data_IF_782034593113
#
_entry.id   IF_782034593113
#
_cell.length_a   1.000
_cell.length_b   1.000
_cell.length_c   1.000
_cell.angle_alpha   90.00
_cell.angle_beta   90.00
_cell.angle_gamma   90.00
#
_symmetry.space_group_name_H-M   'P 1'
#
loop_
_entity.id
_entity.type
_entity.pdbx_description
1 polymer ?
#
# COMPACT_ATOMS: atom_id res chain seq x y z
N UNK A 1 -10.16 76.38 17.90
CA UNK A 1 -10.84 75.28 18.61
C UNK A 1 -11.29 74.43 18.07
N UNK A 2 -11.34 73.36 17.94
CA UNK A 2 -11.79 72.05 18.03
C UNK A 2 -13.30 72.25 17.37
N UNK A 3 -13.85 71.11 16.21
CA UNK A 3 -13.08 69.85 15.75
C UNK A 3 -13.88 69.11 15.03
N UNK A 4 -13.10 68.63 13.59
CA UNK A 4 -13.27 67.84 12.40
C UNK A 4 -14.12 66.75 13.07
N UNK A 5 -15.27 66.35 13.07
CA UNK A 5 -16.00 65.27 13.16
C UNK A 5 -15.97 64.55 11.51
N UNK A 6 -14.76 63.43 11.39
CA UNK A 6 -14.84 63.00 9.93
C UNK A 6 -15.43 61.26 10.14
N UNK A 7 -16.57 61.25 10.37
CA UNK A 7 -17.49 60.03 10.17
C UNK A 7 -16.14 58.91 9.24
N UNK A 8 -15.01 58.44 9.43
CA UNK A 8 -14.54 57.16 8.73
C UNK A 8 -15.17 55.77 9.47
N UNK A 9 -16.22 55.44 9.01
CA UNK A 9 -17.18 54.29 8.92
C UNK A 9 -16.29 53.48 8.33
N UNK A 10 -15.61 52.40 8.61
CA UNK A 10 -16.06 51.03 8.22
C UNK A 10 -15.45 51.11 6.52
N UNK A 11 -14.33 51.09 6.04
CA UNK A 11 -13.89 50.29 4.92
C UNK A 11 -13.41 48.92 5.38
N UNK A 12 -14.49 47.79 5.22
CA UNK A 12 -14.23 46.79 4.75
C UNK A 12 -12.44 45.93 5.10
N UNK A 13 -12.69 44.97 5.75
CA UNK A 13 -11.35 44.50 5.95
C UNK A 13 -11.62 43.09 4.99
N UNK A 14 -11.77 42.90 3.99
CA UNK A 14 -12.15 41.35 3.32
C UNK A 14 -10.72 40.79 3.96
N UNK A 15 -10.66 39.97 4.86
CA UNK A 15 -10.06 38.38 4.94
C UNK A 15 -10.61 37.89 3.88
N UNK A 16 -9.68 37.85 2.80
CA UNK A 16 -9.85 36.51 1.60
C UNK A 16 -9.20 35.44 2.27
N UNK A 17 -9.58 34.79 3.13
CA UNK A 17 -9.53 33.45 3.27
C UNK A 17 -9.98 32.61 1.71
N UNK A 18 -8.52 32.55 1.24
CA UNK A 18 -8.14 32.00 0.06
C UNK A 18 -8.40 30.56 0.51
N UNK A 19 -8.69 29.76 -0.47
CA UNK A 19 -9.46 28.28 0.24
C UNK A 19 -8.15 27.81 0.62
N UNK A 20 -7.54 27.29 1.74
CA UNK A 20 -6.61 26.52 2.03
C UNK A 20 -6.77 25.30 1.26
N UNK A 21 -5.66 25.23 0.18
CA UNK A 21 -5.04 24.12 -0.41
C UNK A 21 -4.63 22.96 0.32
N UNK A 22 -5.65 22.56 0.76
CA UNK A 22 -5.63 20.94 1.11
C UNK A 22 -4.20 20.14 0.31
N UNK A 23 -3.16 20.50 0.90
CA UNK A 23 -2.09 19.62 0.39
C UNK A 23 -2.45 18.40 0.20
N UNK A 24 -2.94 17.31 -0.14
CA UNK A 24 -3.51 16.32 -0.96
C UNK A 24 -2.11 15.53 -0.23
N UNK A 25 -1.89 14.94 1.02
CA UNK A 25 -1.14 14.32 1.24
C UNK A 25 -0.38 13.72 0.15
N UNK A 26 1.03 13.89 -0.94
CA UNK A 26 1.29 13.53 -1.61
C UNK A 26 0.97 12.07 -2.40
N UNK A 27 1.07 11.91 -3.61
CA UNK A 27 1.34 10.82 -4.47
C UNK A 27 2.67 9.84 -3.93
N UNK A 28 2.12 9.43 -2.35
CA UNK A 28 3.04 8.77 -1.91
C UNK A 28 3.38 7.92 -2.13
N UNK A 29 4.90 7.76 -2.92
CA UNK A 29 5.56 6.99 -3.66
C UNK A 29 6.23 5.62 -2.81
N UNK A 30 5.14 4.84 -2.65
CA UNK A 30 5.32 3.35 -1.56
C UNK A 30 6.18 2.38 -2.04
N UNK A 31 6.08 2.65 -3.47
CA UNK A 31 7.24 1.97 -4.31
C UNK A 31 8.42 1.88 -3.47
N UNK A 32 8.80 3.48 -3.92
CA UNK A 32 10.38 3.60 -4.14
C UNK A 32 10.61 3.73 -2.25
N UNK A 33 9.66 4.37 -1.36
CA UNK A 33 10.26 3.98 -0.21
C UNK A 33 10.25 2.66 0.37
N UNK A 34 9.39 1.58 -0.03
CA UNK A 34 9.20 0.24 -0.25
C UNK A 34 10.87 -0.37 -0.29
N UNK A 35 10.96 -0.03 -1.39
CA UNK A 35 12.41 -0.33 -2.66
C UNK A 35 13.53 0.02 -1.61
N UNK A 36 13.90 1.22 -1.13
CA UNK A 36 15.01 1.89 -0.30
C UNK A 36 15.10 1.12 0.74
N UNK A 37 13.99 1.36 1.85
CA UNK A 37 13.60 0.84 3.08
C UNK A 37 13.70 -0.75 2.98
N UNK A 38 13.27 -1.80 2.53
CA UNK A 38 13.16 -3.03 2.50
C UNK A 38 13.34 -4.29 1.10
N UNK A 39 14.20 -4.17 0.39
CA UNK A 39 14.54 -4.42 -1.16
C UNK A 39 13.77 -5.97 -0.97
N UNK A 40 14.46 -6.41 -0.04
CA UNK A 40 13.72 -7.77 -0.01
C UNK A 40 12.28 -8.15 0.28
N UNK A 41 11.75 -7.32 0.78
CA UNK A 41 10.28 -7.24 0.71
C UNK A 41 9.51 -6.23 -0.72
N UNK A 42 10.75 -5.88 -1.21
CA UNK A 42 9.98 -4.71 -2.53
C UNK A 42 9.96 -5.66 -3.52
N UNK A 43 10.83 -6.77 -3.42
CA UNK A 43 11.40 -7.51 -4.45
C UNK A 43 10.50 -8.96 -4.52
N UNK A 44 9.86 -9.54 -3.55
CA UNK A 44 9.22 -10.59 -3.31
C UNK A 44 7.80 -9.83 -3.95
N UNK A 45 7.16 -8.66 -4.06
CA UNK A 45 6.23 -7.69 -4.01
C UNK A 45 6.13 -7.73 -5.40
N UNK A 46 7.45 -7.49 -6.32
CA UNK A 46 7.60 -7.62 -7.50
C UNK A 46 7.49 -8.72 -8.53
N UNK A 47 7.90 -9.94 -8.13
CA UNK A 47 7.83 -11.07 -8.57
C UNK A 47 6.26 -11.61 -8.51
N UNK A 48 5.43 -11.39 -7.58
CA UNK A 48 4.40 -12.08 -6.95
C UNK A 48 3.28 -11.41 -7.95
N UNK A 49 3.43 -9.53 -7.94
CA UNK A 49 2.60 -8.95 -8.72
C UNK A 49 2.84 -9.33 -10.14
N UNK A 50 3.89 -9.86 -10.44
CA UNK A 50 4.48 -9.01 -11.91
C UNK A 50 3.70 -10.51 -12.62
N UNK A 51 3.02 -11.67 -12.03
CA UNK A 51 2.48 -12.71 -12.56
C UNK A 51 0.83 -11.94 -12.77
N UNK A 52 0.71 -10.88 -13.67
CA UNK A 52 -0.59 -11.09 -14.46
C UNK A 52 -0.72 -11.89 -15.60
N UNK A 53 -1.63 -12.78 -15.67
CA UNK A 53 -1.75 -13.95 -16.51
C UNK A 53 -2.68 -13.40 -17.58
N UNK A 54 -3.58 -13.98 -18.93
CA UNK A 54 -3.87 -13.23 -20.18
C UNK A 54 -4.92 -12.23 -19.54
N UNK A 55 -5.28 -11.72 -18.51
CA UNK A 55 -6.24 -10.86 -18.29
C UNK A 55 -5.53 -9.79 -17.16
N UNK A 56 -4.38 -9.52 -16.86
CA UNK A 56 -4.12 -8.65 -16.18
C UNK A 56 -4.09 -8.88 -15.01
N UNK A 57 -4.52 -9.93 -14.28
CA UNK A 57 -4.84 -10.04 -12.43
C UNK A 57 -4.44 -11.62 -11.92
N UNK A 58 -3.34 -11.09 -10.87
CA UNK A 58 -2.96 -11.96 -10.15
C UNK A 58 -4.19 -13.64 -10.20
N UNK A 59 -3.67 -14.79 -10.47
CA UNK A 59 -4.75 -15.88 -10.20
C UNK A 59 -4.85 -16.20 -9.31
N UNK A 60 -5.75 -17.05 -8.58
CA UNK A 60 -5.91 -17.44 -7.32
C UNK A 60 -4.69 -18.90 -7.48
N UNK A 61 -4.39 -19.87 -8.02
CA UNK A 61 -3.04 -20.22 -7.76
C UNK A 61 -2.16 -19.66 -7.39
N UNK A 62 -1.90 -18.41 -8.20
CA UNK A 62 -0.57 -17.82 -7.38
C UNK A 62 -1.08 -17.33 -6.35
N UNK A 63 -2.21 -16.48 -5.67
CA UNK A 63 -2.48 -16.02 -4.74
C UNK A 63 -1.67 -17.34 -3.54
N UNK A 64 -2.28 -18.16 -3.86
CA UNK A 64 -1.94 -19.76 -2.52
C UNK A 64 -0.20 -19.62 -2.52
N UNK A 65 0.76 -19.59 -3.46
CA UNK A 65 1.72 -20.50 -3.69
C UNK A 65 2.39 -18.64 -2.82
N UNK A 66 2.20 -17.58 -3.49
CA UNK A 66 3.15 -16.49 -2.59
C UNK A 66 4.21 -16.48 -3.92
N UNK A 67 5.16 -15.14 -3.36
CA UNK A 67 6.66 -15.62 -3.99
C UNK A 67 7.32 -14.98 -2.98
N UNK A 68 8.77 -15.34 -2.95
CA UNK A 68 9.69 -15.22 -2.01
C UNK A 68 10.34 -13.99 -2.96
N UNK A 69 11.54 -13.48 -1.89
CA UNK A 69 12.48 -12.66 -2.94
C UNK A 69 13.19 -12.46 -3.62
N UNK A 70 13.81 -13.99 -3.53
CA UNK A 70 14.72 -14.23 -5.18
C UNK A 70 14.05 -15.96 -5.17
N UNK A 71 12.98 -15.98 -5.75
CA UNK A 71 11.97 -17.32 -6.31
C UNK A 71 12.83 -18.60 -6.50
N UNK A 72 14.28 -17.75 -7.06
CA UNK A 72 15.10 -19.40 -7.93
C UNK A 72 16.04 -19.81 -7.06
N UNK A 73 16.53 -18.58 -6.02
CA UNK A 73 17.05 -19.08 -4.65
C UNK A 73 16.39 -19.91 -3.91
N UNK A 74 15.27 -19.43 -3.61
CA UNK A 74 13.88 -19.57 -2.46
C UNK A 74 14.72 -19.00 -1.29
N UNK A 75 15.26 -17.82 -1.05
CA UNK A 75 16.05 -16.83 -0.47
C UNK A 75 14.95 -16.65 0.47
N UNK A 76 15.47 -17.14 2.07
CA UNK A 76 14.16 -16.63 3.38
C UNK A 76 14.16 -15.31 3.57
N UNK A 77 14.32 -14.33 2.97
CA UNK A 77 14.28 -12.89 2.87
C UNK A 77 13.51 -12.52 3.69
N UNK A 78 12.64 -12.45 1.94
CA UNK A 78 10.96 -12.09 2.40
C UNK A 78 10.20 -12.69 1.56
N UNK A 79 8.69 -13.03 1.74
CA UNK A 79 7.80 -13.53 1.49
C UNK A 79 6.63 -13.02 1.52
N UNK A 80 5.73 -13.08 0.09
CA UNK A 80 4.42 -12.36 0.07
C UNK A 80 3.15 -13.65 -0.31
N UNK A 81 2.12 -13.53 0.34
CA UNK A 81 0.79 -13.60 -0.18
C UNK A 81 -0.33 -13.21 -0.34
N UNK A 82 -1.19 -13.94 -0.43
CA UNK A 82 -3.01 -13.75 -1.14
C UNK A 82 -3.64 -14.57 -0.79
N UNK A 83 -3.67 -15.26 0.45
CA UNK A 83 -4.89 -16.36 1.06
C UNK A 83 -6.55 -15.62 1.21
N UNK A 84 -7.19 -16.90 1.51
CA UNK A 84 -8.80 -16.49 1.95
C UNK A 84 -9.52 -17.44 0.07
N UNK A 85 -10.33 -17.15 -0.11
CA UNK A 85 -11.19 -17.68 -0.53
C UNK A 85 -12.81 -16.72 -0.20
N UNK A 86 -13.08 -15.66 -1.72
CA UNK A 86 -14.28 -14.97 -1.97
C UNK A 86 -15.14 -15.43 -2.65
N UNK A 87 -16.35 -15.22 -2.15
CA UNK A 87 -17.58 -16.13 -2.81
C UNK A 87 -18.28 -14.58 -3.48
N UNK A 88 -18.63 -14.10 -4.66
CA UNK A 88 -18.02 -14.27 -5.70
C UNK A 88 -16.07 -14.84 -5.83
N UNK A 89 -15.43 -15.38 -6.71
CA UNK A 89 -14.00 -15.17 -6.78
C UNK A 89 -14.16 -14.42 -7.23
N UNK A 90 -12.82 -13.00 -6.40
CA UNK A 90 -12.49 -11.64 -6.41
C UNK A 90 -11.11 -12.13 -7.32
N UNK A 91 -10.51 -11.59 -8.15
CA UNK A 91 -9.04 -11.62 -9.23
C UNK A 91 -9.02 -10.03 -8.08
N UNK A 92 -7.45 -9.94 -8.28
CA UNK A 92 -6.46 -9.06 -8.00
C UNK A 92 -6.27 -8.10 -9.21
N UNK A 93 -6.35 -7.01 -9.72
CA UNK A 93 -5.71 -6.30 -10.61
C UNK A 93 -4.51 -5.93 -10.29
N UNK A 94 -3.31 -6.23 -11.32
CA UNK A 94 -2.20 -6.50 -11.18
C UNK A 94 -1.36 -4.63 -10.95
N UNK A 95 -2.35 -3.58 -10.81
CA UNK A 95 -1.88 -2.31 -10.44
C UNK A 95 -2.24 -2.38 -8.87
N UNK A 96 -3.62 -3.02 -8.65
CA UNK A 96 -3.91 -2.81 -7.12
C UNK A 96 -2.93 -4.17 -6.61
N UNK A 97 -2.63 -5.18 -6.94
CA UNK A 97 -1.65 -6.01 -6.36
C UNK A 97 -0.25 -4.63 -5.83
N UNK A 98 0.13 -3.97 -6.45
CA UNK A 98 1.46 -3.67 -6.25
C UNK A 98 1.16 -2.62 -5.47
N UNK A 99 -0.16 -1.97 -5.72
CA UNK A 99 -0.57 -0.55 -4.88
C UNK A 99 -0.34 -1.07 -3.09
N UNK A 100 -1.21 -1.98 -2.46
CA UNK A 100 -2.02 -2.76 -1.88
C UNK A 100 -1.04 -3.06 -0.71
N UNK A 101 0.21 -3.97 -1.63
CA UNK A 101 1.23 -4.72 -1.13
C UNK A 101 2.94 -3.22 -0.74
N UNK A 102 2.79 -2.32 -1.44
CA UNK A 102 3.55 -1.27 -1.18
C UNK A 102 3.33 -0.33 0.12
N UNK A 103 2.49 -0.19 0.07
CA UNK A 103 1.51 0.55 0.78
C UNK A 103 1.49 -0.51 1.95
N UNK A 104 1.17 -1.52 1.99
CA UNK A 104 1.38 -2.44 3.54
C UNK A 104 2.95 -2.47 3.71
N UNK A 105 3.73 -2.68 2.72
CA UNK A 105 5.49 -2.53 3.10
C UNK A 105 5.97 -1.29 3.88
N UNK A 106 5.16 0.11 3.64
CA UNK A 106 5.47 1.41 4.00
C UNK A 106 5.21 1.33 5.24
N UNK A 107 3.72 1.08 5.48
CA UNK A 107 2.78 0.96 6.55
C UNK A 107 3.18 0.08 7.55
N UNK A 108 3.44 -1.02 7.55
CA UNK A 108 3.52 -1.96 8.54
C UNK A 108 4.79 -1.57 9.39
N UNK A 109 4.52 -1.08 10.76
CA UNK A 109 5.40 -0.84 11.91
C UNK A 109 7.08 -1.89 11.29
N UNK A 110 8.44 -1.46 12.10
CA UNK A 110 9.34 -2.02 11.90
C UNK A 110 9.93 -2.70 10.70
N UNK A 111 9.89 -4.10 10.71
CA UNK A 111 10.46 -4.66 9.45
C UNK A 111 9.88 -4.45 8.24
N UNK A 112 8.67 -3.95 8.51
CA UNK A 112 7.85 -3.83 7.23
C UNK A 112 6.67 -5.80 6.67
N UNK A 113 6.93 -6.42 7.87
CA UNK A 113 6.41 -7.39 7.92
C UNK A 113 4.73 -7.99 8.46
N UNK A 114 3.73 -7.74 7.65
CA UNK A 114 2.40 -7.72 8.57
C UNK A 114 1.21 -8.65 7.81
N UNK A 115 0.25 -8.58 8.06
CA UNK A 115 -1.36 -9.19 7.60
C UNK A 115 -2.27 -8.40 7.56
N UNK A 116 -3.08 -7.61 6.59
CA UNK A 116 -4.16 -7.27 6.31
C UNK A 116 -5.24 -7.95 5.23
N UNK A 117 -6.78 -7.36 5.39
CA UNK A 117 -8.10 -7.78 4.72
C UNK A 117 -7.83 -7.24 4.27
N UNK A 118 -8.27 -7.70 2.66
CA UNK A 118 -8.71 -6.99 1.32
C UNK A 118 -10.37 -7.67 1.18
N UNK A 119 -10.51 -7.57 -0.27
CA UNK A 119 -11.50 -7.96 -0.97
C UNK A 119 -13.45 -7.70 -0.16
N UNK A 120 -13.79 -8.27 -0.92
CA UNK A 120 -16.03 -7.93 0.25
C UNK A 120 -15.60 -8.64 0.93
N UNK A 121 -16.23 -7.63 1.76
CA UNK A 121 -15.96 -8.38 3.64
C UNK A 121 -14.77 -9.07 4.16
N UNK A 122 -13.61 -8.32 3.66
CA UNK A 122 -12.28 -8.59 3.94
C UNK A 122 -11.81 -10.48 3.85
N UNK A 123 -12.95 -10.74 2.77
CA UNK A 123 -12.44 -12.52 1.97
C UNK A 123 -10.68 -12.57 2.03
N UNK A 124 -10.15 -11.53 1.91
CA UNK A 124 -8.44 -11.97 1.22
C UNK A 124 -7.37 -11.61 2.33
N UNK A 125 -7.02 -12.73 2.57
CA UNK A 125 -5.78 -11.96 3.92
C UNK A 125 -4.46 -11.85 2.98
N UNK A 126 -3.48 -10.85 3.10
CA UNK A 126 -2.79 -10.44 2.35
C UNK A 126 -1.72 -10.63 3.44
N UNK A 127 -0.61 -11.13 3.09
CA UNK A 127 0.77 -11.04 4.12
C UNK A 127 1.83 -10.57 3.66
N UNK A 128 2.81 -9.79 4.29
CA UNK A 128 4.46 -10.03 3.88
C UNK A 128 4.82 -10.40 5.01
N UNK A 129 6.09 -11.54 5.16
CA UNK A 129 6.87 -12.06 6.31
C UNK A 129 8.37 -11.85 5.94
N UNK A 130 9.03 -11.62 6.88
CA UNK A 130 10.43 -11.38 6.83
C UNK A 130 11.48 -12.28 7.72
N UNK A 131 12.69 -12.14 7.21
CA UNK A 131 13.62 -13.44 8.09
C UNK A 131 13.75 -15.06 7.88
N UNK A 132 14.40 -15.63 8.38
CA UNK A 132 15.26 -17.19 8.02
C UNK A 132 13.52 -17.57 7.87
N UNK A 133 13.07 -18.30 7.07
CA UNK A 133 11.77 -19.04 7.32
C UNK A 133 11.85 -20.07 7.45
N UNK A 134 11.99 -20.66 8.32
CA UNK A 134 12.30 -22.06 8.57
C UNK A 134 11.37 -23.13 7.91
N UNK A 135 12.02 -24.06 7.38
CA UNK A 135 11.51 -24.84 5.77
C UNK A 135 10.07 -25.40 6.81
N UNK A 136 8.91 -24.97 6.16
CA UNK A 136 7.97 -25.67 6.77
C UNK A 136 6.41 -25.08 6.81
N UNK A 137 5.83 -25.16 5.66
CA UNK A 137 4.19 -25.10 5.53
C UNK A 137 3.72 -23.73 5.64
N UNK A 138 3.06 -23.39 4.19
CA UNK A 138 2.60 -22.03 4.19
C UNK A 138 1.06 -22.43 4.75
N UNK A 139 1.08 -22.08 6.22
CA UNK A 139 -0.67 -22.02 6.86
C UNK A 139 -0.90 -23.11 7.55
N UNK A 140 -0.66 -22.76 9.12
CA UNK A 140 -1.82 -23.32 10.05
C UNK A 140 -2.01 -21.46 10.87
#
# INVERSE_FOLDING_TARGET
MKLVSIFLGLLTLFLSIGPAAAVLPGVTNWWGKCHNDKPAIANAIGHFCKFGGLNNHVPRAWSIYGSHSDPDKFDRKAYVAIRGSCSPQEWVPRKYCYLQFYKMCVQFPGAGAGVRSFGTNGCQSWQIMRGPIPGGKIGQ
#
